data_IF_795927499394
#
_entry.id   IF_795927499394
#
_cell.length_a   1.000
_cell.length_b   1.000
_cell.length_c   1.000
_cell.angle_alpha   90.00
_cell.angle_beta   90.00
_cell.angle_gamma   90.00
#
_symmetry.space_group_name_H-M   'P 1'
#
loop_
_entity.id
_entity.type
_entity.pdbx_description
1 polymer ?
#
# COMPACT_ATOMS: atom_id res chain seq x y z
N UNK A 1 -18.19 -28.30 17.70
CA UNK A 1 -17.49 -28.89 18.44
C UNK A 1 -16.14 -29.07 17.75
N UNK A 2 -16.36 -30.18 17.10
CA UNK A 2 -15.66 -30.83 15.83
C UNK A 2 -15.13 -29.81 14.76
N UNK A 3 -15.75 -28.91 14.29
CA UNK A 3 -15.21 -27.99 13.41
C UNK A 3 -13.91 -26.87 14.29
N UNK A 4 -14.44 -26.84 15.05
CA UNK A 4 -13.44 -25.68 15.96
C UNK A 4 -11.91 -26.57 16.33
N UNK A 5 -11.86 -27.69 16.87
CA UNK A 5 -10.92 -28.61 16.50
C UNK A 5 -10.31 -29.14 15.93
N UNK A 6 -10.38 -28.81 14.50
CA UNK A 6 -10.07 -29.22 12.91
C UNK A 6 -9.82 -27.90 12.60
N UNK A 7 -10.37 -26.70 13.02
CA UNK A 7 -9.71 -25.62 12.32
C UNK A 7 -8.79 -25.47 13.19
N UNK A 8 -8.44 -25.54 14.35
CA UNK A 8 -6.87 -25.45 15.42
C UNK A 8 -6.01 -26.27 15.07
N UNK A 9 -6.10 -27.66 14.32
CA UNK A 9 -5.25 -28.31 14.18
C UNK A 9 -4.55 -28.22 13.03
N UNK A 10 -5.88 -27.79 11.71
CA UNK A 10 -5.60 -27.50 10.46
C UNK A 10 -4.09 -26.22 10.41
N UNK A 11 -4.42 -25.00 11.32
CA UNK A 11 -3.60 -23.90 12.02
C UNK A 11 -2.63 -24.47 12.60
N UNK A 12 -2.47 -25.38 13.58
CA UNK A 12 -1.41 -25.87 13.93
C UNK A 12 -0.34 -26.76 13.33
N UNK A 13 -1.04 -27.53 12.22
CA UNK A 13 -0.18 -28.34 10.76
C UNK A 13 0.22 -27.21 9.71
N UNK A 14 -0.33 -25.98 9.74
CA UNK A 14 0.21 -25.14 8.86
C UNK A 14 1.18 -24.39 9.20
N UNK A 15 1.24 -24.29 10.63
CA UNK A 15 2.56 -23.16 11.27
C UNK A 15 3.46 -24.42 11.42
N UNK A 16 3.66 -25.63 11.41
CA UNK A 16 4.68 -26.55 11.26
C UNK A 16 5.68 -26.05 10.35
N UNK A 17 7.25 -26.10 11.28
CA UNK A 17 8.18 -25.64 9.67
C UNK A 17 8.84 -27.10 9.20
N UNK A 18 8.42 -28.14 9.56
CA UNK A 18 8.44 -28.79 8.50
C UNK A 18 7.29 -28.70 7.11
N UNK A 19 6.17 -28.56 6.97
CA UNK A 19 5.36 -28.27 6.01
C UNK A 19 5.54 -27.02 5.46
N UNK A 20 6.25 -25.74 6.28
CA UNK A 20 6.15 -24.61 5.97
C UNK A 20 7.35 -25.41 4.88
N UNK A 21 8.60 -26.08 5.25
CA UNK A 21 9.49 -26.50 4.40
C UNK A 21 9.02 -26.93 2.92
N UNK A 22 8.34 -28.08 2.26
CA UNK A 22 7.48 -28.13 1.38
C UNK A 22 6.37 -26.87 0.58
N UNK A 23 6.86 -26.08 1.75
CA UNK A 23 5.35 -24.14 0.72
C UNK A 23 4.17 -24.89 1.34
N UNK A 24 3.58 -25.49 2.11
CA UNK A 24 2.35 -25.61 2.99
C UNK A 24 2.29 -24.94 4.33
N UNK A 25 1.68 -23.81 3.95
CA UNK A 25 2.22 -22.47 4.90
C UNK A 25 0.58 -21.79 4.95
N UNK A 26 0.90 -20.89 5.97
CA UNK A 26 -0.41 -20.00 6.27
C UNK A 26 -0.05 -18.64 5.20
N UNK A 27 0.87 -18.34 5.15
CA UNK A 27 1.23 -17.44 3.90
C UNK A 27 0.92 -17.54 2.48
N UNK A 28 1.32 -18.71 2.00
CA UNK A 28 0.82 -19.51 0.86
C UNK A 28 -0.35 -19.50 0.66
N UNK A 29 -1.33 -20.57 1.98
CA UNK A 29 -2.70 -20.30 1.39
C UNK A 29 -3.18 -19.38 1.33
N UNK A 30 -3.00 -18.17 2.10
CA UNK A 30 -3.22 -16.80 1.91
C UNK A 30 -3.18 -16.38 0.89
N UNK A 31 -2.32 -16.59 -0.14
CA UNK A 31 -1.66 -15.66 -1.59
C UNK A 31 -2.88 -16.87 -2.53
N UNK A 32 -2.85 -17.70 -2.06
CA UNK A 32 -4.22 -18.23 -3.28
C UNK A 32 -5.40 -17.93 -3.03
N UNK A 33 -5.88 -17.45 -1.52
CA UNK A 33 -7.18 -17.05 -1.33
C UNK A 33 -7.15 -15.61 -2.30
N UNK A 34 -6.04 -15.07 -2.25
CA UNK A 34 -6.25 -13.73 -3.03
C UNK A 34 -6.13 -13.41 -4.17
N UNK A 35 -5.61 -15.13 -4.46
CA UNK A 35 -5.55 -14.70 -6.26
C UNK A 35 -6.77 -14.73 -6.71
N UNK A 36 -6.74 -13.74 -7.83
CA UNK A 36 -8.63 -12.95 -8.77
C UNK A 36 -8.74 -13.87 -9.65
N UNK A 37 -7.39 -15.11 -10.87
CA UNK A 37 -7.87 -15.78 -11.22
C UNK A 37 -7.85 -17.00 -10.39
N UNK A 38 -8.88 -17.41 -9.41
CA UNK A 38 -8.72 -18.58 -8.81
C UNK A 38 -8.97 -20.24 -9.65
N UNK A 39 -9.26 -19.68 -10.70
CA UNK A 39 -9.19 -21.31 -10.93
C UNK A 39 -7.83 -21.58 -11.58
N UNK A 40 -6.27 -20.76 -11.64
CA UNK A 40 -5.39 -20.95 -11.90
C UNK A 40 -4.71 -21.90 -10.67
N UNK A 41 -5.60 -22.00 -9.72
CA UNK A 41 -5.17 -23.13 -8.57
C UNK A 41 -5.19 -24.37 -8.98
N UNK A 42 -6.44 -24.57 -9.59
CA UNK A 42 -6.45 -25.72 -10.90
C UNK A 42 -5.76 -26.12 -11.78
N UNK A 43 -4.96 -25.20 -12.31
CA UNK A 43 -4.36 -25.30 -13.35
C UNK A 43 -2.59 -24.71 -13.48
N UNK A 44 -2.15 -24.90 -12.15
CA UNK A 44 -0.63 -24.36 -11.70
C UNK A 44 0.07 -24.85 -13.14
N UNK A 45 0.40 -26.32 -13.57
CA UNK A 45 1.04 -26.29 -14.87
C UNK A 45 1.09 -25.01 -15.99
N UNK A 46 0.31 -24.67 -16.25
CA UNK A 46 -0.35 -23.68 -17.20
C UNK A 46 0.09 -22.26 -17.18
N UNK A 47 0.28 -21.87 -15.92
CA UNK A 47 0.77 -20.95 -15.41
C UNK A 47 2.65 -20.71 -15.68
N UNK A 48 3.03 -19.93 -16.55
CA UNK A 48 4.84 -19.78 -16.10
C UNK A 48 5.25 -19.35 -15.20
N UNK A 49 6.30 -19.99 -14.87
CA UNK A 49 7.07 -20.07 -13.57
C UNK A 49 8.37 -18.76 -13.95
N UNK A 50 8.02 -17.59 -12.92
CA UNK A 50 8.91 -16.45 -13.11
C UNK A 50 9.66 -16.95 -11.86
N UNK A 51 11.15 -16.00 -12.05
CA UNK A 51 11.96 -15.98 -10.66
C UNK A 51 12.40 -14.65 -10.25
N UNK A 52 11.78 -14.88 -8.72
CA UNK A 52 11.69 -13.92 -7.50
C UNK A 52 13.52 -13.38 -7.76
N UNK A 53 13.45 -11.90 -8.37
CA UNK A 53 14.97 -11.23 -8.21
C UNK A 53 15.38 -10.70 -6.76
N UNK A 54 16.51 -10.28 -6.29
CA UNK A 54 16.46 -9.63 -5.33
C UNK A 54 17.65 -8.83 -5.19
N UNK A 55 17.05 -7.40 -4.97
CA UNK A 55 17.74 -6.41 -5.18
C UNK A 55 18.86 -6.22 -4.43
N UNK A 56 20.27 -5.48 -4.25
CA UNK A 56 21.15 -5.45 -3.23
C UNK A 56 21.04 -4.33 -1.98
N UNK A 57 20.90 -4.06 -0.85
CA UNK A 57 20.81 -3.13 -0.29
C UNK A 57 22.48 -2.01 -0.62
N UNK A 58 22.33 -1.23 -0.94
CA UNK A 58 22.52 0.22 -1.49
C UNK A 58 23.70 0.26 -0.21
N UNK A 59 24.85 0.67 -0.47
CA UNK A 59 26.33 1.04 0.48
C UNK A 59 25.52 1.98 0.93
N UNK A 60 25.67 2.25 2.35
CA UNK A 60 25.25 3.75 3.13
C UNK A 60 26.34 4.84 2.56
N UNK A 61 25.49 5.98 2.29
CA UNK A 61 26.73 7.27 1.73
C UNK A 61 26.33 8.25 2.80
N UNK A 62 26.89 9.21 2.95
CA UNK A 62 26.60 10.94 3.91
C UNK A 62 25.27 11.17 3.75
N UNK A 63 24.66 11.00 2.71
CA UNK A 63 23.14 11.83 2.52
C UNK A 63 22.21 10.67 3.04
N UNK A 64 22.59 9.99 3.06
CA UNK A 64 21.39 8.34 3.21
C UNK A 64 21.11 8.82 5.06
N UNK A 65 22.45 9.01 5.96
CA UNK A 65 22.69 9.49 6.92
C UNK A 65 22.36 10.44 7.41
N UNK A 66 22.57 11.57 6.75
CA UNK A 66 21.55 13.03 6.91
C UNK A 66 19.86 12.82 6.81
N UNK A 67 19.45 12.34 5.54
CA UNK A 67 18.33 12.05 5.77
C UNK A 67 17.79 10.92 6.98
N UNK A 68 18.33 10.22 7.50
CA UNK A 68 18.37 9.34 8.48
C UNK A 68 17.76 10.42 9.88
N UNK A 69 19.07 10.96 10.79
CA UNK A 69 18.95 12.26 10.80
C UNK A 69 17.70 13.07 11.17
N UNK A 70 16.96 13.47 9.96
CA UNK A 70 15.82 14.22 9.84
C UNK A 70 14.67 13.47 10.20
N UNK A 71 14.44 12.50 10.24
CA UNK A 71 13.47 10.96 10.27
C UNK A 71 13.92 10.60 11.65
N UNK A 72 14.97 10.54 12.36
CA UNK A 72 14.92 10.27 13.99
C UNK A 72 14.44 11.73 14.34
N UNK A 73 14.65 13.07 14.26
CA UNK A 73 14.34 14.00 14.88
C UNK A 73 12.43 14.49 14.70
N UNK A 74 12.24 14.33 13.37
CA UNK A 74 10.38 14.33 13.06
C UNK A 74 9.91 12.92 13.82
N UNK A 75 10.50 12.09 14.14
CA UNK A 75 10.04 10.85 14.82
C UNK A 75 10.01 11.32 16.45
N UNK A 76 11.26 11.91 16.46
CA UNK A 76 11.18 12.38 17.80
C UNK A 76 10.04 13.62 18.47
N UNK A 77 9.73 14.40 17.96
CA UNK A 77 8.60 15.53 17.84
C UNK A 77 7.22 14.28 17.81
N UNK A 78 6.99 14.13 16.99
CA UNK A 78 6.11 13.20 16.41
C UNK A 78 5.31 12.65 17.73
N UNK A 79 6.46 12.00 18.87
CA UNK A 79 6.13 10.86 20.08
C UNK A 79 6.56 11.37 21.14
N UNK A 80 7.05 13.00 21.17
CA UNK A 80 6.99 13.67 22.49
C UNK A 80 5.64 14.51 22.25
N UNK A 81 4.82 14.90 21.08
CA UNK A 81 3.49 15.48 21.31
C UNK A 81 2.56 14.31 22.03
N UNK A 82 2.54 14.35 23.24
CA UNK A 82 1.74 13.87 24.18
C UNK A 82 0.55 13.80 23.76
N UNK A 83 -0.22 14.82 22.84
CA UNK A 83 -1.69 14.64 22.82
C UNK A 83 -2.02 13.29 22.59
N UNK A 84 -2.57 12.46 23.11
CA UNK A 84 -3.72 11.46 22.66
C UNK A 84 -3.29 10.47 21.97
N UNK A 85 -2.49 9.64 22.50
CA UNK A 85 -2.35 8.02 22.16
C UNK A 85 -3.41 7.09 21.97
N UNK A 86 -4.81 7.50 21.70
CA UNK A 86 -6.05 6.97 21.75
C UNK A 86 -6.41 6.56 20.39
N UNK A 87 -5.21 6.82 19.07
CA UNK A 87 -5.70 6.76 17.38
C UNK A 87 -5.02 5.63 17.39
N UNK A 88 -4.44 4.83 17.33
CA UNK A 88 -4.00 3.48 17.12
C UNK A 88 -5.25 2.00 17.66
N UNK A 89 -5.49 1.72 16.69
CA UNK A 89 -6.58 0.42 16.62
C UNK A 89 -5.20 -0.29 17.09
N UNK A 90 -6.40 -1.65 18.17
CA UNK A 90 -5.24 -2.83 18.59
C UNK A 90 -4.77 -3.91 17.29
N UNK A 91 -5.29 -3.81 16.39
CA UNK A 91 -4.39 -4.42 15.67
C UNK A 91 -2.96 -3.65 14.96
N UNK A 92 -2.68 -2.69 14.69
CA UNK A 92 -1.57 -2.26 15.07
C UNK A 92 -0.92 -2.12 16.26
N UNK A 93 -0.82 -1.78 17.32
CA UNK A 93 -0.65 -2.06 18.42
C UNK A 93 0.32 -3.17 18.58
N UNK A 94 -1.06 -4.28 18.19
CA UNK A 94 -0.24 -5.91 17.62
C UNK A 94 0.76 -6.19 17.10
N UNK A 95 0.51 -5.40 15.69
CA UNK A 95 1.50 -5.41 14.65
C UNK A 95 2.53 -5.07 15.43
N UNK A 96 2.88 -3.47 15.78
CA UNK A 96 3.94 -2.96 16.04
C UNK A 96 4.81 -3.71 17.09
N UNK A 97 4.22 -4.52 18.27
CA UNK A 97 4.91 -4.71 19.26
C UNK A 97 5.46 -5.98 18.98
N UNK A 98 5.15 -6.94 17.32
CA UNK A 98 5.24 -8.30 16.84
C UNK A 98 6.37 -8.25 16.09
N UNK A 99 6.14 -7.05 15.28
CA UNK A 99 7.16 -6.60 14.27
C UNK A 99 8.27 -5.73 14.01
N UNK A 100 8.07 -4.82 14.69
CA UNK A 100 8.74 -3.62 14.27
C UNK A 100 9.77 -3.29 15.26
N UNK A 101 9.95 -4.26 16.23
CA UNK A 101 10.80 -3.94 17.47
C UNK A 101 12.52 -3.60 17.37
N UNK A 102 12.59 -4.01 15.73
CA UNK A 102 14.26 -3.76 15.31
C UNK A 102 14.43 -2.52 14.96
N UNK A 103 13.10 -2.10 14.27
CA UNK A 103 12.82 -0.58 13.60
C UNK A 103 13.05 0.45 15.34
N UNK A 104 11.64 0.44 16.24
CA UNK A 104 11.91 0.60 17.52
C UNK A 104 13.22 0.67 18.25
N UNK A 105 13.96 0.18 18.32
CA UNK A 105 15.04 -0.29 18.88
C UNK A 105 16.41 0.62 18.51
N UNK A 106 16.42 0.47 16.60
CA UNK A 106 17.20 1.56 16.09
C UNK A 106 16.90 3.01 16.41
N UNK A 107 15.89 3.30 16.20
CA UNK A 107 15.33 4.87 16.58
C UNK A 107 16.11 5.29 18.05
N UNK A 108 15.09 4.46 19.14
CA UNK A 108 15.68 5.03 20.14
C UNK A 108 17.16 4.82 20.26
N UNK A 109 17.71 4.36 19.81
CA UNK A 109 19.06 4.45 19.73
C UNK A 109 19.66 5.96 19.28
N UNK A 110 19.06 6.58 18.44
CA UNK A 110 19.52 7.66 18.42
C UNK A 110 20.62 7.92 16.92
N UNK A 111 20.53 6.92 16.59
CA UNK A 111 21.81 6.81 15.80
C UNK A 111 21.56 6.62 14.47
N UNK A 112 21.46 7.85 13.54
CA UNK A 112 21.12 7.97 12.04
C UNK A 112 21.72 7.01 11.01
N UNK A 113 23.25 6.65 11.27
CA UNK A 113 24.28 5.53 10.19
C UNK A 113 23.30 4.04 11.16
N UNK A 114 23.22 3.73 11.96
CA UNK A 114 22.33 2.46 12.08
C UNK A 114 21.01 2.46 11.24
N UNK A 115 20.34 3.75 11.45
CA UNK A 115 19.26 3.37 10.67
C UNK A 115 18.96 3.85 9.15
N UNK A 116 19.95 4.73 8.63
CA UNK A 116 20.17 3.92 7.06
C UNK A 116 21.06 2.87 6.63
N UNK A 117 21.83 2.49 7.67
CA UNK A 117 21.81 0.32 6.95
C UNK A 117 20.87 -0.36 7.35
N UNK A 118 19.39 -0.21 8.30
CA UNK A 118 18.65 -0.60 8.61
C UNK A 118 17.55 -0.47 7.17
N UNK A 119 17.24 0.72 7.00
CA UNK A 119 16.50 1.48 5.89
C UNK A 119 16.73 0.84 4.66
N UNK A 120 18.31 0.79 4.23
CA UNK A 120 18.96 0.39 3.05
C UNK A 120 18.23 -0.96 2.05
N UNK A 121 18.18 -2.01 3.33
CA UNK A 121 17.73 -3.01 3.34
C UNK A 121 15.89 -3.30 3.60
N UNK A 122 15.55 -2.05 4.07
CA UNK A 122 13.83 -2.83 4.73
C UNK A 122 12.93 -3.58 4.21
N UNK A 123 12.87 -3.26 3.15
CA UNK A 123 11.49 -4.48 1.92
C UNK A 123 11.96 -5.91 2.48
N UNK A 124 13.45 -6.05 2.97
CA UNK A 124 13.70 -7.59 3.30
C UNK A 124 13.30 -7.89 5.29
N UNK A 125 12.83 -6.82 5.59
CA UNK A 125 12.90 -7.11 7.30
C UNK A 125 11.20 -7.07 7.26
N UNK A 126 11.07 -7.38 8.75
CA UNK A 126 9.88 -8.05 9.33
C UNK A 126 8.91 -7.02 9.52
N UNK A 127 9.81 -5.15 9.76
CA UNK A 127 8.83 -4.22 10.15
C UNK A 127 8.30 -3.18 8.96
N UNK A 128 8.58 -4.22 8.11
CA UNK A 128 7.04 -3.65 7.17
C UNK A 128 6.28 -4.79 6.87
N UNK A 129 5.94 -5.25 7.51
CA UNK A 129 4.40 -6.10 7.57
C UNK A 129 3.73 -5.08 7.43
N UNK A 130 2.42 -5.64 6.79
CA UNK A 130 1.53 -4.68 6.51
C UNK A 130 1.16 -3.74 5.61
N UNK A 131 2.49 -3.34 4.97
CA UNK A 131 3.19 -2.06 4.41
C UNK A 131 3.67 -2.61 3.06
N UNK A 132 3.99 -4.42 3.27
CA UNK A 132 4.90 -4.93 1.99
C UNK A 132 5.31 -6.50 2.32
N UNK A 133 5.58 -7.07 1.93
CA UNK A 133 5.49 -8.69 1.83
C UNK A 133 6.70 -8.89 2.98
N UNK A 134 7.65 -8.03 2.86
CA UNK A 134 9.12 -7.79 3.97
C UNK A 134 9.60 -9.42 3.49
N UNK A 135 9.60 -10.06 4.97
CA UNK A 135 10.65 -11.07 5.29
C UNK A 135 9.63 -12.25 5.49
N UNK A 136 8.29 -12.14 4.42
CA UNK A 136 7.51 -13.35 4.32
C UNK A 136 7.74 -13.83 3.08
N UNK A 137 9.03 -13.23 2.27
CA UNK A 137 9.45 -14.04 1.06
C UNK A 137 9.91 -15.01 0.95
N UNK A 138 10.18 -15.31 2.70
CA UNK A 138 11.05 -17.02 3.09
C UNK A 138 10.00 -17.95 2.58
N UNK A 139 8.41 -17.55 2.37
CA UNK A 139 7.69 -18.55 2.01
C UNK A 139 7.48 -18.88 0.55
N UNK A 140 8.15 -18.22 -0.44
CA UNK A 140 8.44 -18.33 -1.58
C UNK A 140 9.67 -19.92 -1.72
N UNK A 141 10.29 -20.27 -0.68
CA UNK A 141 11.66 -21.08 -1.14
C UNK A 141 11.43 -22.40 -1.77
N UNK A 142 10.30 -23.11 -1.12
CA UNK A 142 10.06 -24.08 -1.56
C UNK A 142 9.36 -24.05 -2.91
N UNK A 143 9.49 -25.47 -3.71
CA UNK A 143 8.83 -25.63 -5.19
C UNK A 143 7.26 -25.45 -4.86
N UNK A 144 6.71 -25.53 -3.97
CA UNK A 144 5.61 -25.20 -4.20
C UNK A 144 5.07 -23.51 -3.74
N UNK A 145 6.33 -22.87 -3.02
CA UNK A 145 5.77 -21.68 -2.61
C UNK A 145 6.66 -20.89 -3.72
N UNK A 146 7.45 -21.39 -4.61
CA UNK A 146 8.12 -20.42 -5.74
C UNK A 146 6.72 -20.12 -6.73
N UNK A 147 6.26 -21.50 -6.75
CA UNK A 147 4.77 -21.72 -7.69
C UNK A 147 3.71 -20.86 -7.55
N UNK A 148 3.48 -20.39 -6.32
CA UNK A 148 2.83 -19.77 -5.61
C UNK A 148 2.70 -18.13 -6.28
N UNK A 149 3.83 -18.11 -5.25
CA UNK A 149 4.32 -16.53 -5.83
C UNK A 149 4.42 -15.96 -6.67
N UNK A 150 4.61 -17.25 -7.60
CA UNK A 150 5.06 -16.66 -9.25
C UNK A 150 3.81 -16.24 -9.71
N UNK A 151 3.14 -17.19 -9.56
CA UNK A 151 1.52 -17.31 -9.68
C UNK A 151 0.46 -15.78 -8.96
N UNK A 152 0.80 -15.34 -8.06
CA UNK A 152 0.41 -13.94 -7.73
C UNK A 152 1.12 -13.07 -8.21
N UNK A 153 2.11 -12.64 -8.25
CA UNK A 153 2.98 -11.97 -9.10
C UNK A 153 2.12 -11.77 -10.66
N UNK A 154 1.95 -12.67 -11.41
CA UNK A 154 1.17 -12.51 -12.52
C UNK A 154 0.06 -12.77 -12.60
N UNK A 155 -0.70 -12.70 -11.73
CA UNK A 155 -2.16 -12.29 -11.63
C UNK A 155 -2.50 -11.19 -11.19
N UNK A 156 -1.72 -10.16 -10.47
CA UNK A 156 -1.89 -9.08 -10.03
C UNK A 156 -1.38 -8.18 -11.37
N UNK A 157 -0.21 -8.37 -12.49
CA UNK A 157 -0.34 -8.13 -13.54
C UNK A 157 -1.11 -8.18 -14.48
N UNK A 158 -1.53 -9.07 -14.50
CA UNK A 158 -3.05 -9.56 -15.61
C UNK A 158 -3.96 -8.74 -15.30
N UNK A 159 -4.50 -8.75 -13.97
CA UNK A 159 -5.47 -8.18 -13.55
C UNK A 159 -6.02 -6.09 -13.78
N UNK A 160 -4.05 -5.84 -13.79
CA UNK A 160 -3.85 -4.71 -14.04
C UNK A 160 -4.06 -4.12 -15.88
N UNK A 161 -3.39 -5.05 -16.46
CA UNK A 161 -3.56 -5.42 -17.65
C UNK A 161 -4.75 -5.37 -18.47
N UNK A 162 -6.02 -6.21 -17.53
CA UNK A 162 -7.27 -6.60 -17.99
C UNK A 162 -8.05 -5.41 -17.71
N UNK A 163 -7.71 -4.70 -17.14
CA UNK A 163 -8.19 -3.53 -16.35
C UNK A 163 -8.36 -2.43 -17.81
N UNK A 164 -6.85 -2.29 -18.32
CA UNK A 164 -6.37 -1.26 -19.08
C UNK A 164 -6.89 -1.74 -20.31
N UNK A 165 -7.65 -2.79 -20.77
CA UNK A 165 -7.93 -3.12 -21.77
C UNK A 165 -7.16 -3.68 -22.89
N UNK A 166 -5.62 -4.11 -22.80
CA UNK A 166 -4.50 -4.04 -23.69
C UNK A 166 -4.72 -5.72 -23.53
N UNK A 167 -5.29 -6.32 -23.17
CA UNK A 167 -5.25 -7.33 -22.84
C UNK A 167 -6.84 -8.13 -22.58
N UNK A 168 -7.40 -9.18 -23.26
CA UNK A 168 -8.92 -9.30 -23.46
C UNK A 168 -8.83 -10.21 -21.66
N UNK A 169 -10.15 -9.76 -21.02
CA UNK A 169 -10.44 -10.39 -19.68
C UNK A 169 -10.85 -12.27 -19.73
N UNK A 170 -9.99 -12.85 -19.12
CA UNK A 170 -10.74 -14.54 -18.75
C UNK A 170 -11.75 -14.85 -18.60
N UNK A 171 -12.23 -15.24 -19.35
CA UNK A 171 -13.73 -15.65 -19.33
C UNK A 171 -14.17 -17.37 -19.09
N UNK A 172 -15.08 -17.34 -17.94
CA UNK A 172 -14.86 -18.78 -17.60
C UNK A 172 -16.22 -19.58 -18.60
N UNK A 173 -16.52 -18.87 -19.22
CA UNK A 173 -17.91 -19.34 -20.57
C UNK A 173 -17.05 -19.83 -21.71
N UNK A 174 -16.15 -18.92 -21.87
CA UNK A 174 -15.43 -19.17 -23.32
C UNK A 174 -13.91 -19.01 -23.39
N UNK A 175 -13.36 -19.22 -22.61
CA UNK A 175 -11.71 -18.72 -22.81
C UNK A 175 -10.63 -19.89 -22.23
N UNK A 176 -9.27 -19.50 -22.74
CA UNK A 176 -8.11 -20.05 -22.61
C UNK A 176 -7.69 -19.34 -21.20
N UNK A 177 -7.23 -20.24 -19.97
CA UNK A 177 -6.59 -19.36 -18.52
C UNK A 177 -5.19 -19.21 -18.92
N UNK A 178 -4.53 -18.03 -18.39
CA UNK A 178 -3.09 -17.58 -18.41
C UNK A 178 -2.81 -17.23 -20.03
N UNK A 179 -3.56 -17.01 -21.28
CA UNK A 179 -3.68 -17.02 -22.58
C UNK A 179 -2.50 -15.42 -23.09
N UNK A 180 -3.22 -14.93 -21.74
CA UNK A 180 -1.99 -13.04 -22.20
C UNK A 180 -0.68 -13.64 -21.60
N UNK A 181 -0.44 -14.52 -20.88
CA UNK A 181 1.06 -14.74 -20.53
C UNK A 181 1.77 -15.45 -21.06
N UNK A 182 1.31 -15.97 -22.67
CA UNK A 182 1.76 -17.23 -23.69
C UNK A 182 3.47 -16.49 -24.26
N UNK A 183 2.87 -15.08 -24.47
CA UNK A 183 4.14 -14.14 -24.98
C UNK A 183 4.80 -14.05 -23.47
N UNK A 184 5.06 -14.19 -22.41
CA UNK A 184 5.66 -13.86 -21.49
C UNK A 184 5.16 -12.70 -20.20
N UNK A 185 5.90 -12.19 -19.25
CA UNK A 185 5.25 -11.38 -18.81
C UNK A 185 6.07 -9.97 -19.45
N UNK A 186 7.27 -10.02 -20.14
CA UNK A 186 8.09 -9.09 -20.58
C UNK A 186 6.86 -8.14 -21.81
N UNK A 187 6.14 -9.24 -22.46
CA UNK A 187 5.64 -8.31 -23.49
C UNK A 187 4.02 -7.81 -22.31
N UNK A 188 3.59 -8.38 -21.61
CA UNK A 188 2.35 -8.05 -20.81
C UNK A 188 3.18 -6.81 -20.40
N UNK A 189 4.14 -6.42 -19.62
CA UNK A 189 4.57 -5.31 -19.34
C UNK A 189 4.74 -4.07 -20.12
N UNK A 190 5.36 -4.77 -21.38
CA UNK A 190 5.73 -3.69 -22.07
C UNK A 190 3.78 -3.04 -22.64
N UNK A 191 2.92 -4.28 -22.71
CA UNK A 191 1.85 -3.23 -23.02
C UNK A 191 1.03 -2.48 -21.98
N UNK A 192 1.24 -2.81 -20.98
CA UNK A 192 0.82 -2.33 -19.73
C UNK A 192 1.48 -0.49 -20.34
N UNK A 193 2.94 -0.42 -20.00
CA UNK A 193 3.70 0.67 -19.85
C UNK A 193 2.94 1.42 -21.47
N UNK A 194 3.09 0.85 -22.20
CA UNK A 194 2.83 1.96 -23.19
C UNK A 194 1.86 2.42 -23.13
N UNK A 195 -0.02 1.56 -22.86
CA UNK A 195 -0.77 2.54 -22.62
C UNK A 195 -0.84 3.21 -21.89
N UNK A 196 0.09 3.07 -20.76
CA UNK A 196 -0.10 4.08 -19.79
C UNK A 196 0.88 5.56 -19.92
N UNK A 197 1.89 5.34 -21.09
CA UNK A 197 3.08 6.18 -20.90
C UNK A 197 3.77 6.37 -19.40
N UNK A 198 3.94 5.05 -18.85
CA UNK A 198 4.59 5.47 -17.55
C UNK A 198 5.00 3.87 -17.36
N UNK A 199 6.99 3.60 -17.03
CA UNK A 199 7.22 2.69 -16.46
C UNK A 199 7.31 2.23 -15.29
N UNK A 200 6.33 1.05 -14.93
CA UNK A 200 6.55 0.03 -14.18
C UNK A 200 7.52 -0.03 -13.09
N UNK A 201 8.78 0.01 -13.62
CA UNK A 201 10.07 -0.18 -13.04
C UNK A 201 10.08 0.42 -11.38
N UNK A 202 9.91 -0.26 -10.11
CA UNK A 202 9.77 -0.26 -9.02
C UNK A 202 11.39 1.07 -8.54
N UNK A 203 10.98 1.74 -7.89
CA UNK A 203 12.31 2.56 -7.37
C UNK A 203 13.08 1.52 -6.64
N UNK A 204 14.65 1.50 -6.89
CA UNK A 204 16.06 0.91 -6.30
C UNK A 204 16.02 1.26 -4.75
N UNK A 205 15.36 1.19 -3.79
CA UNK A 205 15.20 2.16 -2.35
C UNK A 205 14.70 0.29 -1.75
N UNK A 206 15.98 0.25 -0.47
CA UNK A 206 15.28 -0.70 0.82
C UNK A 206 15.65 -1.88 0.46
N UNK A 207 16.48 -2.12 -0.55
CA UNK A 207 16.86 -3.50 -1.71
C UNK A 207 14.85 -4.45 -1.84
N UNK A 208 14.30 -4.01 -2.79
CA UNK A 208 13.28 -4.53 -3.44
C UNK A 208 13.47 -5.71 -3.97
N UNK A 209 12.39 -6.76 -3.74
CA UNK A 209 12.57 -7.85 -4.82
C UNK A 209 10.78 -8.06 -5.02
N UNK A 210 11.22 -8.76 -6.09
CA UNK A 210 10.09 -8.68 -7.09
C UNK A 210 10.18 -9.90 -8.22
N UNK A 211 9.42 -10.00 -9.41
CA UNK A 211 9.78 -10.65 -10.88
C UNK A 211 10.28 -8.94 -11.85
N UNK A 212 10.72 -9.87 -12.83
CA UNK A 212 11.39 -9.29 -13.85
C UNK A 212 10.19 -8.90 -15.24
N UNK A 213 9.62 -7.80 -15.76
CA UNK A 213 9.45 -7.75 -16.97
C UNK A 213 9.49 -6.43 -17.46
N UNK A 214 9.82 -6.66 -19.15
CA UNK A 214 10.48 -5.26 -20.06
C UNK A 214 11.56 -4.50 -18.94
N UNK A 215 12.47 -5.20 -18.59
CA UNK A 215 13.59 -4.92 -17.79
C UNK A 215 13.33 -4.26 -16.51
N UNK A 216 11.78 -3.90 -15.78
CA UNK A 216 11.16 -3.39 -14.68
C UNK A 216 11.06 -4.21 -13.69
N UNK A 217 11.47 -3.81 -12.41
CA UNK A 217 11.28 -4.78 -11.27
C UNK A 217 10.07 -4.38 -11.03
N UNK A 218 9.23 -5.76 -10.89
CA UNK A 218 7.76 -5.78 -10.56
C UNK A 218 7.62 -6.50 -9.05
N UNK A 219 7.52 -5.25 -7.85
CA UNK A 219 7.23 -6.55 -6.79
C UNK A 219 5.47 -6.39 -6.06
N UNK A 220 5.29 -7.54 -5.67
CA UNK A 220 3.73 -7.91 -5.39
C UNK A 220 2.75 -6.69 -5.02
N UNK A 221 3.01 -5.84 -4.58
CA UNK A 221 2.11 -5.27 -3.95
C UNK A 221 1.84 -3.84 -5.20
N UNK A 222 2.79 -3.76 -6.12
CA UNK A 222 2.83 -2.22 -6.69
C UNK A 222 2.15 -2.14 -7.67
N UNK A 223 1.31 -3.60 -8.64
CA UNK A 223 0.23 -3.46 -9.65
C UNK A 223 -0.96 -2.96 -8.79
N UNK A 224 -1.35 -2.90 -7.83
CA UNK A 224 -2.26 -2.07 -6.99
C UNK A 224 -2.79 -1.02 -7.00
N UNK A 225 -1.02 -0.16 -6.60
CA UNK A 225 -1.12 1.14 -6.15
C UNK A 225 -0.92 1.65 -7.48
N UNK A 226 -0.55 1.36 -8.88
CA UNK A 226 -0.53 1.62 -10.24
C UNK A 226 -2.04 1.76 -10.67
N UNK A 227 -2.79 0.80 -10.27
CA UNK A 227 -3.88 0.62 -10.55
C UNK A 227 -4.61 1.72 -9.91
N UNK A 228 -4.67 1.93 -8.52
CA UNK A 228 -5.34 2.80 -7.51
C UNK A 228 -5.26 3.91 -8.08
N UNK A 229 -3.65 4.56 -8.41
CA UNK A 229 -3.51 5.78 -9.09
C UNK A 229 -4.11 6.24 -9.92
N UNK A 230 -4.47 5.54 -10.95
CA UNK A 230 -5.18 5.12 -12.38
C UNK A 230 -6.59 5.49 -12.06
N UNK A 231 -7.14 5.02 -11.28
CA UNK A 231 -8.64 5.26 -10.46
C UNK A 231 -8.92 6.40 -9.83
N UNK A 232 -7.75 7.01 -9.29
CA UNK A 232 -7.96 8.34 -8.63
C UNK A 232 -7.72 9.29 -9.96
N UNK A 233 -7.54 8.99 -10.06
CA UNK A 233 -6.60 10.26 -11.84
C UNK A 233 -8.31 10.18 -12.42
N UNK A 234 -8.79 9.16 -12.53
CA UNK A 234 -10.04 9.49 -13.50
C UNK A 234 -11.10 9.75 -12.53
N UNK A 235 -11.53 9.43 -11.13
CA UNK A 235 -12.11 10.22 -10.26
C UNK A 235 -11.77 11.75 -10.08
N UNK A 236 -10.75 12.45 -10.44
CA UNK A 236 -10.14 13.67 -10.32
C UNK A 236 -10.89 14.34 -11.51
N UNK A 237 -10.74 13.35 -12.70
CA UNK A 237 -10.95 13.96 -14.07
C UNK A 237 -12.94 13.91 -14.14
N UNK A 238 -13.25 13.16 -13.44
CA UNK A 238 -15.01 13.33 -13.51
C UNK A 238 -15.57 13.69 -12.94
N UNK A 239 -14.74 14.30 -11.02
CA UNK A 239 -15.57 14.95 -9.91
C UNK A 239 -14.81 16.10 -9.54
N UNK A 240 -13.77 16.53 -10.19
CA UNK A 240 -13.17 17.53 -9.82
C UNK A 240 -12.96 18.48 -11.29
N UNK A 241 -13.60 18.38 -12.68
CA UNK A 241 -13.50 18.85 -14.04
C UNK A 241 -13.18 20.42 -13.95
N UNK A 242 -14.47 20.93 -13.10
CA UNK A 242 -14.19 22.66 -12.60
C UNK A 242 -13.08 23.15 -12.03
N UNK A 243 -11.95 22.34 -11.82
CA UNK A 243 -10.52 22.91 -11.20
C UNK A 243 -9.55 22.57 -11.98
N UNK A 244 -9.98 22.47 -13.64
CA UNK A 244 -9.22 21.62 -14.49
C UNK A 244 -7.62 22.38 -15.16
N UNK A 245 -6.81 23.72 -13.85
CA UNK A 245 -6.13 24.44 -14.17
C UNK A 245 -5.36 24.38 -12.97
N UNK A 246 -5.65 23.93 -11.85
CA UNK A 246 -5.00 24.20 -10.69
C UNK A 246 -4.26 22.98 -10.17
N UNK A 247 -3.02 23.32 -9.50
CA UNK A 247 -2.50 22.21 -8.70
C UNK A 247 -3.46 21.95 -7.27
N UNK A 248 -3.60 20.44 -7.37
CA UNK A 248 -4.51 20.28 -6.28
C UNK A 248 -3.18 19.33 -4.92
N UNK A 249 -3.86 19.71 -3.78
CA UNK A 249 -3.62 19.62 -2.48
C UNK A 249 -3.91 18.30 -2.39
N UNK A 250 -3.35 17.24 -2.18
CA UNK A 250 -4.14 15.87 -2.05
C UNK A 250 -3.57 15.38 -0.41
N UNK A 251 -4.60 14.82 -0.05
CA UNK A 251 -4.24 14.08 1.33
C UNK A 251 -4.53 12.77 1.53
N UNK A 252 -3.88 11.89 1.78
CA UNK A 252 -3.75 10.64 2.32
C UNK A 252 -4.15 10.05 3.85
N UNK A 253 -4.60 9.16 4.13
CA UNK A 253 -4.93 8.82 5.78
C UNK A 253 -4.32 7.50 5.36
N UNK A 254 -2.87 6.99 5.90
CA UNK A 254 -2.73 5.95 6.28
C UNK A 254 -2.05 5.15 5.08
N UNK A 255 -1.00 5.62 4.57
CA UNK A 255 -0.67 5.67 3.12
C UNK A 255 0.95 4.65 2.81
N UNK A 256 0.77 3.56 3.98
CA UNK A 256 1.58 2.85 4.16
C UNK A 256 3.24 3.15 3.90
N UNK A 257 3.76 2.39 2.84
CA UNK A 257 5.39 2.46 3.04
C UNK A 257 5.40 3.98 1.75
N UNK A 258 4.22 4.81 1.47
CA UNK A 258 4.69 5.57 0.13
C UNK A 258 4.45 5.39 -0.95
N UNK A 259 3.92 3.97 -1.39
CA UNK A 259 3.95 3.67 -2.39
C UNK A 259 2.76 4.44 -3.79
N UNK A 260 1.74 4.31 -3.03
CA UNK A 260 0.53 5.50 -3.82
C UNK A 260 0.87 6.42 -4.11
N UNK A 261 1.68 7.41 -3.25
CA UNK A 261 1.91 8.67 -3.18
C UNK A 261 3.29 8.70 -4.61
N UNK A 262 4.22 7.84 -4.46
CA UNK A 262 5.22 7.43 -5.65
C UNK A 262 4.30 7.33 -6.81
N UNK A 263 3.38 6.34 -7.23
CA UNK A 263 3.10 5.82 -8.54
C UNK A 263 2.36 7.35 -8.86
N UNK A 264 1.25 8.14 -7.94
CA UNK A 264 0.35 9.45 -8.26
C UNK A 264 1.52 10.33 -8.90
N UNK A 265 2.62 10.51 -8.47
CA UNK A 265 3.36 11.58 -8.72
C UNK A 265 4.34 10.83 -10.35
N UNK A 266 4.66 9.85 -9.95
CA UNK A 266 5.50 9.18 -11.38
C UNK A 266 4.54 9.20 -12.28
N UNK A 267 3.61 8.97 -12.17
CA UNK A 267 2.72 9.43 -13.86
C UNK A 267 2.30 10.15 -14.53
N UNK A 268 2.61 11.69 -13.30
CA UNK A 268 2.14 12.69 -13.73
C UNK A 268 0.98 13.06 -13.99
N UNK A 269 -0.11 12.80 -13.99
CA UNK A 269 -1.57 12.55 -15.09
C UNK A 269 -2.15 13.42 -13.99
N UNK A 270 -1.74 13.74 -12.32
CA UNK A 270 -2.93 14.80 -11.58
C UNK A 270 -1.79 15.84 -10.96
N UNK A 271 -2.19 17.19 -11.61
CA UNK A 271 -1.12 18.59 -11.23
C UNK A 271 -0.69 18.68 -9.85
N UNK A 272 -0.32 18.11 -9.17
CA UNK A 272 -0.17 18.01 -7.47
C UNK A 272 0.70 19.56 -6.74
N UNK A 273 0.08 20.04 -6.40
CA UNK A 273 0.52 21.24 -5.45
C UNK A 273 1.29 20.51 -4.04
N UNK A 274 0.86 19.61 -3.22
CA UNK A 274 1.31 19.00 -2.40
C UNK A 274 0.51 17.40 -1.95
N UNK A 275 1.07 16.70 -1.62
CA UNK A 275 0.86 15.23 -1.20
C UNK A 275 1.27 14.96 -0.16
N UNK A 276 0.00 15.06 0.88
CA UNK A 276 0.31 14.71 2.72
C UNK A 276 0.08 13.58 2.94
N UNK A 277 0.81 12.51 3.84
CA UNK A 277 0.64 11.39 3.91
C UNK A 277 0.48 11.80 5.51
N UNK A 278 -0.71 10.91 5.99
CA UNK A 278 -1.06 11.45 7.82
C UNK A 278 -1.13 9.54 7.97
N UNK A 279 -0.59 9.45 9.03
CA UNK A 279 -0.05 7.83 9.60
C UNK A 279 0.61 8.20 10.56
N UNK A 280 0.74 6.74 10.86
CA UNK A 280 1.85 6.48 12.37
C UNK A 280 2.91 6.61 12.64
N UNK A 281 3.75 7.92 13.44
CA UNK A 281 4.88 8.41 13.58
C UNK A 281 5.90 6.87 12.86
N UNK A 282 5.53 5.86 13.48
CA UNK A 282 6.92 4.93 13.07
C UNK A 282 6.46 4.30 11.33
N UNK A 283 5.38 4.22 11.10
CA UNK A 283 5.43 3.95 9.48
C UNK A 283 5.76 5.75 8.89
N UNK A 284 5.22 6.36 9.43
CA UNK A 284 6.16 7.93 8.53
C UNK A 284 7.37 7.38 8.46
N UNK A 285 8.49 7.65 9.58
CA UNK A 285 9.87 7.22 9.72
C UNK A 285 10.27 6.17 7.61
N UNK A 286 9.46 5.23 7.63
CA UNK A 286 9.20 4.53 6.34
C UNK A 286 9.02 4.92 5.40
N UNK A 287 7.73 5.81 5.32
CA UNK A 287 7.21 6.62 3.82
C UNK A 287 8.58 7.32 3.74
N UNK A 288 9.01 8.52 5.13
CA UNK A 288 10.06 9.70 4.64
C UNK A 288 11.27 9.03 3.77
N UNK A 289 11.75 7.98 4.13
CA UNK A 289 12.74 7.37 3.76
C UNK A 289 12.70 6.89 2.59
N UNK A 290 11.52 5.88 2.39
CA UNK A 290 11.23 5.28 0.60
C UNK A 290 11.06 6.34 -0.28
N UNK A 291 9.98 7.84 0.30
CA UNK A 291 10.02 9.01 -0.77
C UNK A 291 11.53 9.70 -0.93
N UNK A 292 11.73 10.08 -0.10
CA UNK A 292 13.41 10.48 -0.18
C UNK A 292 14.31 9.85 -1.15
N UNK A 293 14.47 9.00 -1.29
CA UNK A 293 15.18 7.89 -1.76
C UNK A 293 14.40 7.95 -3.39
N UNK A 294 13.38 7.41 -3.48
CA UNK A 294 12.79 7.26 -4.74
C UNK A 294 12.44 8.73 -5.63
N UNK A 295 12.76 9.73 -5.02
CA UNK A 295 12.25 11.15 -5.69
C UNK A 295 13.82 12.19 -4.77
N UNK A 296 13.72 13.20 -5.58
CA UNK A 296 14.64 14.15 -4.70
C UNK A 296 14.54 14.73 -3.06
N UNK A 297 15.30 14.37 -1.79
CA UNK A 297 14.93 14.78 -0.68
C UNK A 297 14.84 16.07 -0.50
N UNK A 298 14.99 17.26 -0.86
CA UNK A 298 14.02 18.30 -0.98
C UNK A 298 12.50 18.55 -1.42
N UNK A 299 12.19 17.28 -1.98
CA UNK A 299 10.70 16.86 -2.33
C UNK A 299 9.73 16.68 -1.05
N UNK A 300 10.61 16.09 0.11
CA UNK A 300 10.28 15.61 0.93
C UNK A 300 9.94 16.41 2.11
N UNK A 301 9.07 17.05 3.38
CA UNK A 301 9.26 17.43 3.90
C UNK A 301 8.52 16.50 5.30
N UNK A 302 9.13 16.51 6.05
CA UNK A 302 8.80 15.89 8.00
C UNK A 302 8.19 16.52 8.82
N UNK A 303 7.71 15.51 9.70
CA UNK A 303 6.94 16.49 10.63
C UNK A 303 7.86 17.57 11.58
N UNK A 304 7.42 18.64 11.85
CA UNK A 304 8.29 19.91 12.41
C UNK A 304 9.51 19.98 11.91
N UNK A 305 9.95 20.04 10.60
CA UNK A 305 10.50 20.92 9.08
C UNK A 305 9.67 21.98 8.95
N UNK A 306 11.08 23.20 8.62
CA UNK A 306 10.25 24.56 7.73
C UNK A 306 10.87 24.49 6.67
N UNK A 307 10.96 23.74 5.56
CA UNK A 307 12.21 24.04 4.56
C UNK A 307 12.08 25.52 3.97
N UNK A 308 12.51 25.54 3.45
CA UNK A 308 12.42 27.20 2.52
C UNK A 308 11.62 26.86 0.86
N UNK A 309 11.69 25.36 0.55
CA UNK A 309 11.28 25.45 -0.73
C UNK A 309 9.41 25.04 -0.42
N UNK A 310 9.53 24.57 -1.41
CA UNK A 310 7.35 23.89 -1.62
C UNK A 310 8.23 22.16 -2.11
N UNK A 311 8.29 21.60 -0.78
CA UNK A 311 8.20 20.40 -0.69
C UNK A 311 6.80 19.72 -1.65
N UNK A 312 6.92 18.59 -2.09
CA UNK A 312 5.29 18.50 -2.95
C UNK A 312 5.40 17.11 -1.63
N UNK A 313 5.84 16.22 -0.98
CA UNK A 313 5.54 15.61 -0.42
C UNK A 313 5.88 15.98 1.31
N UNK A 314 4.56 15.51 2.10
CA UNK A 314 4.43 16.18 3.68
C UNK A 314 4.34 14.80 4.53
N UNK A 315 5.13 14.47 5.38
CA UNK A 315 4.74 13.33 5.76
C UNK A 315 4.68 13.78 7.14
N UNK A 316 3.54 13.79 7.78
CA UNK A 316 2.45 13.80 9.20
C UNK A 316 2.32 12.65 10.29
N UNK A 317 2.79 12.86 11.20
CA UNK A 317 1.78 12.34 12.30
C UNK A 317 0.32 12.10 12.76
N UNK A 318 -0.53 11.72 12.80
CA UNK A 318 -1.97 11.42 13.00
C UNK A 318 -2.56 12.85 13.58
N UNK A 319 -1.97 13.08 15.06
CA UNK A 319 -2.16 14.21 15.49
C UNK A 319 -1.93 15.84 14.28
N UNK A 320 -1.12 15.86 13.13
CA UNK A 320 -0.97 16.88 12.40
C UNK A 320 -2.70 17.07 12.04
N UNK A 321 -3.64 16.73 11.93
CA UNK A 321 -5.10 16.89 11.58
C UNK A 321 -5.55 17.69 12.97
N UNK A 322 -5.09 17.55 13.77
CA UNK A 322 -6.03 18.89 14.93
C UNK A 322 -5.72 20.51 14.50
N UNK A 323 -4.66 20.25 13.94
CA UNK A 323 -4.28 21.93 13.92
C UNK A 323 -3.92 21.83 12.36
N UNK A 324 -4.85 21.26 11.16
CA UNK A 324 -4.89 21.44 9.99
C UNK A 324 -6.26 22.58 9.25
N UNK A 325 -5.52 23.52 8.89
CA UNK A 325 -5.96 24.69 8.33
C UNK A 325 -5.67 24.78 6.58
N UNK A 326 -4.90 23.66 5.84
CA UNK A 326 -5.18 24.41 4.36
C UNK A 326 -5.86 23.07 4.05
N UNK A 327 -6.43 24.10 2.85
CA UNK A 327 -7.48 23.08 1.76
C UNK A 327 -7.22 21.98 1.44
N UNK A 328 -7.46 20.89 1.19
CA UNK A 328 -7.56 19.14 0.52
C UNK A 328 -8.64 19.12 -0.48
N UNK A 329 -8.61 19.35 -1.62
CA UNK A 329 -9.01 18.88 -3.27
C UNK A 329 -9.27 17.57 -3.23
N UNK A 330 -8.27 16.45 -2.44
CA UNK A 330 -8.63 14.94 -3.08
C UNK A 330 -8.22 14.41 -1.44
N UNK A 331 -8.85 14.00 -0.72
CA UNK A 331 -8.72 13.24 0.63
C UNK A 331 -8.86 11.21 0.09
N UNK A 332 -7.74 10.52 0.25
CA UNK A 332 -7.28 9.12 -0.48
C UNK A 332 -7.65 8.40 1.07
N UNK A 333 -7.66 7.31 1.01
CA UNK A 333 -7.98 5.93 1.51
C UNK A 333 -7.99 4.81 1.24
N UNK A 334 -6.90 4.27 1.15
CA UNK A 334 -6.28 2.75 0.39
C UNK A 334 -6.18 2.05 1.37
N UNK A 335 -6.62 1.02 2.07
CA UNK A 335 -6.38 -0.48 2.44
C UNK A 335 -6.02 0.00 3.92
N UNK A 336 -6.35 1.12 4.72
CA UNK A 336 -6.30 1.19 6.09
C UNK A 336 -7.08 1.25 7.40
N UNK A 337 -8.15 1.87 6.47
CA UNK A 337 -9.15 2.66 7.28
C UNK A 337 -10.38 1.48 8.31
N UNK A 338 -10.41 0.22 7.42
CA UNK A 338 -11.13 -1.15 7.79
C UNK A 338 -10.15 -1.53 9.07
N UNK A 339 -9.02 -0.99 9.41
CA UNK A 339 -7.98 -1.59 10.08
C UNK A 339 -8.14 -0.83 11.39
N UNK A 340 -8.74 0.10 11.26
CA UNK A 340 -8.80 1.22 12.78
C UNK A 340 -10.29 0.93 13.36
N UNK A 341 -10.54 1.67 13.92
CA UNK A 341 -11.86 1.65 15.10
C UNK A 341 -13.08 2.23 14.54
N UNK A 342 -14.31 1.79 14.67
CA UNK A 342 -15.06 3.49 14.14
C UNK A 342 -15.15 4.25 14.34
N UNK A 343 -15.06 5.21 15.42
CA UNK A 343 -14.51 5.96 16.08
C UNK A 343 -13.31 6.88 15.85
N UNK A 344 -12.54 6.24 15.41
CA UNK A 344 -10.97 6.37 14.76
C UNK A 344 -11.69 7.12 12.69
N UNK A 345 -12.06 6.17 12.33
CA UNK A 345 -13.04 6.40 10.84
C UNK A 345 -13.47 7.18 10.54
N UNK A 346 -14.71 7.24 12.04
CA UNK A 346 -15.96 8.66 11.75
C UNK A 346 -14.95 10.07 11.99
N UNK A 347 -13.93 10.37 12.61
CA UNK A 347 -13.25 11.10 13.45
C UNK A 347 -12.68 12.01 11.68
N UNK A 348 -12.08 11.25 11.46
CA UNK A 348 -11.63 11.08 9.73
C UNK A 348 -12.52 11.87 8.63
N UNK A 349 -13.69 11.16 8.67
CA UNK A 349 -15.04 11.58 7.90
C UNK A 349 -15.12 13.02 8.01
N UNK A 350 -15.58 12.95 9.32
CA UNK A 350 -16.28 14.20 10.16
C UNK A 350 -14.76 15.49 9.95
N UNK A 351 -13.45 15.03 9.89
CA UNK A 351 -12.24 15.96 9.36
C UNK A 351 -12.43 16.30 8.05
N UNK A 352 -13.01 15.58 7.18
CA UNK A 352 -13.06 15.42 5.64
C UNK A 352 -14.53 16.17 5.20
N UNK A 353 -15.11 16.23 6.10
CA UNK A 353 -16.26 17.24 5.93
C UNK A 353 -15.93 18.73 5.98
N UNK A 354 -15.23 18.86 7.26
CA UNK A 354 -14.79 20.16 7.39
C UNK A 354 -13.76 20.79 6.64
N UNK A 355 -12.99 20.01 5.85
CA UNK A 355 -11.52 20.50 5.55
C UNK A 355 -11.51 20.12 3.76
N UNK A 356 -12.60 19.55 3.39
CA UNK A 356 -11.99 18.96 1.94
C UNK A 356 -13.06 19.37 1.27
N UNK A 357 -12.42 20.38 0.36
CA UNK A 357 -13.25 20.71 -1.31
C UNK A 357 -12.69 19.89 -2.17
N UNK A 358 -13.24 19.27 -2.30
CA UNK A 358 -13.18 18.29 -3.20
C UNK A 358 -13.77 16.82 -3.35
N UNK A 359 -13.13 15.78 -3.45
CA UNK A 359 -13.58 14.38 -3.31
C UNK A 359 -12.92 13.64 -2.00
N UNK A 360 -13.84 12.86 -1.43
CA UNK A 360 -12.94 11.57 -0.92
C UNK A 360 -12.74 10.22 -1.35
N UNK A 361 -11.62 9.69 -1.77
CA UNK A 361 -11.56 8.02 -3.04
C UNK A 361 -11.08 7.40 -1.71
N UNK A 362 -12.25 6.25 -1.91
CA UNK A 362 -11.95 4.99 -0.81
C UNK A 362 -11.53 4.04 -1.72
N UNK A 363 -10.66 3.03 -1.15
CA UNK A 363 -10.44 1.63 -1.73
C UNK A 363 -9.99 0.58 -0.35
N UNK A 364 -11.16 0.19 -0.22
CA UNK A 364 -10.82 -0.88 0.83
C UNK A 364 -11.62 -2.24 0.96
N UNK A 365 -11.22 -3.27 1.49
CA UNK A 365 -11.95 -4.63 1.88
C UNK A 365 -13.06 -4.06 2.58
N UNK A 366 -14.25 -5.11 2.06
CA UNK A 366 -15.32 -5.53 2.89
C UNK A 366 -15.66 -6.75 3.57
N UNK A 367 -14.28 -7.13 4.14
CA UNK A 367 -14.24 -9.02 4.48
C UNK A 367 -15.46 -8.55 6.09
N UNK A 368 -15.45 -7.16 6.59
CA UNK A 368 -15.65 -7.25 8.19
C UNK A 368 -15.44 -8.12 8.93
N UNK A 369 -14.35 -8.91 8.84
CA UNK A 369 -13.79 -9.58 10.04
C UNK A 369 -13.47 -9.59 11.11
N UNK A 370 -13.95 -10.52 12.11
CA UNK A 370 -13.72 -10.44 13.53
C UNK A 370 -12.89 -9.98 13.84
N UNK A 371 -12.10 -9.62 14.07
CA UNK A 371 -10.01 -9.26 14.91
C UNK A 371 -10.61 -8.79 16.62
N UNK A 372 -9.43 -9.77 17.47
CA UNK A 372 -9.97 -9.38 18.67
C UNK A 372 -11.00 -9.18 19.04
N UNK A 373 -12.40 -9.71 18.31
CA UNK A 373 -13.42 -9.95 18.72
C UNK A 373 -14.40 -8.70 18.81
N UNK A 374 -13.53 -7.90 17.45
CA UNK A 374 -14.60 -6.52 17.14
C UNK A 374 -14.57 -6.80 15.55
N UNK A 375 -15.69 -6.83 14.80
CA UNK A 375 -15.14 -6.78 13.55
C UNK A 375 -14.62 -5.58 12.53
N UNK A 376 -13.88 -5.48 11.59
CA UNK A 376 -13.15 -4.26 11.34
C UNK A 376 -14.35 -3.66 10.43
N UNK A 377 -14.01 -2.20 10.08
CA UNK A 377 -14.46 -0.94 10.05
C UNK A 377 -15.37 -1.40 8.80
N UNK A 378 -16.64 -1.14 8.14
CA UNK A 378 -17.02 -1.32 7.12
C UNK A 378 -17.36 0.45 6.60
N UNK A 379 -16.47 1.19 5.88
CA UNK A 379 -15.90 2.51 5.23
C UNK A 379 -17.32 2.80 4.95
N UNK A 380 -18.52 2.23 4.11
CA UNK A 380 -19.17 3.18 3.70
C UNK A 380 -20.89 3.27 4.53
N UNK A 381 -20.26 2.23 5.08
CA UNK A 381 -21.56 2.47 7.17
C UNK A 381 -20.96 3.70 7.64
N UNK A 382 -19.82 3.93 7.80
CA UNK A 382 -19.55 5.13 8.62
C UNK A 382 -19.41 6.35 7.56
N UNK A 383 -19.55 6.63 6.25
CA UNK A 383 -19.79 7.55 5.51
C UNK A 383 -21.14 7.75 5.64
N UNK A 384 -22.14 6.66 5.59
CA UNK A 384 -23.88 6.95 5.96
C UNK A 384 -23.48 7.66 7.10
N UNK A 385 -23.31 7.28 8.02
CA UNK A 385 -23.35 8.11 9.23
C UNK A 385 -23.17 9.21 9.50
N UNK A 386 -21.88 9.97 8.87
CA UNK A 386 -21.35 11.42 8.44
C UNK A 386 -22.09 12.20 7.57
N UNK A 387 -23.35 13.13 7.72
CA UNK A 387 -23.66 13.74 6.70
C UNK A 387 -23.02 14.71 5.63
N UNK A 388 -23.18 14.76 4.50
CA UNK A 388 -22.13 15.96 3.61
C UNK A 388 -21.47 14.71 3.00
N UNK A 389 -21.36 13.39 3.09
CA UNK A 389 -21.11 12.59 1.95
C UNK A 389 -21.57 11.46 1.11
N UNK A 390 -21.61 12.09 -0.14
CA UNK A 390 -23.18 11.35 -1.28
C UNK A 390 -21.76 10.61 -1.84
N UNK A 391 -22.26 9.44 -2.06
CA UNK A 391 -21.76 8.12 -3.11
C UNK A 391 -21.56 8.89 -4.24
N UNK A 392 -20.86 9.13 -5.59
CA UNK A 392 -21.06 8.88 -6.67
C UNK A 392 -20.41 7.92 -7.70
N UNK A 393 -20.07 7.45 -7.00
CA UNK A 393 -18.81 6.06 -7.68
C UNK A 393 -19.07 4.70 -6.74
N UNK A 394 -19.34 3.78 -6.88
CA UNK A 394 -18.96 2.53 -6.65
C UNK A 394 -18.40 1.11 -7.65
N UNK A 395 -17.29 0.86 -7.28
CA UNK A 395 -16.76 -0.64 -7.80
C UNK A 395 -16.09 -1.59 -7.24
N UNK A 396 -15.87 -2.85 -8.05
CA UNK A 396 -15.53 -4.05 -7.17
C UNK A 396 -13.58 -3.29 -8.58
N UNK A 397 -12.64 -3.64 -7.00
CA UNK A 397 -11.12 -3.42 -7.64
C UNK A 397 -10.87 -4.46 -8.62
N UNK A 398 -10.21 -4.45 -9.09
CA UNK A 398 -9.80 -5.14 -10.74
C UNK A 398 -8.34 -6.70 -10.14
N UNK A 399 -7.89 -5.40 -9.25
CA UNK A 399 -6.46 -5.80 -8.99
C UNK A 399 -6.28 -7.00 -7.43
N UNK A 400 -7.68 -6.34 -6.83
CA UNK A 400 -7.79 -6.85 -5.46
C UNK A 400 -9.02 -7.10 -5.38
N UNK A 401 -9.18 -8.84 -5.18
CA UNK A 401 -10.97 -8.98 -4.97
C UNK A 401 -11.04 -9.25 -3.33
N UNK A 402 -12.14 -8.90 -3.23
CA UNK A 402 -12.87 -8.80 -2.06
C UNK A 402 -12.80 -6.52 -1.35
N UNK A 403 -12.32 -6.18 -2.70
CA UNK A 403 -12.10 -4.61 -2.58
C UNK A 403 -12.51 -3.30 -2.91
N UNK A 404 -13.22 -2.88 -2.89
CA UNK A 404 -14.34 -1.96 -2.97
C UNK A 404 -14.11 -0.67 -3.45
N UNK A 405 -13.91 0.13 -4.42
CA UNK A 405 -13.52 1.66 -4.80
C UNK A 405 -14.47 2.52 -4.59
N UNK A 406 -14.34 3.54 -4.10
CA UNK A 406 -15.65 4.52 -3.47
C UNK A 406 -15.60 5.67 -4.24
N UNK A 407 -16.44 6.37 -4.47
CA UNK A 407 -16.33 8.14 -4.95
C UNK A 407 -17.05 8.97 -4.12
N UNK A 408 -16.42 9.66 -2.39
CA UNK A 408 -17.48 10.68 -2.37
C UNK A 408 -17.37 12.13 -2.86
N UNK A 409 -18.77 12.66 -3.20
CA UNK A 409 -18.35 14.55 -2.84
C UNK A 409 -18.53 15.05 -1.77
N UNK A 410 -17.64 15.51 -1.30
CA UNK A 410 -18.27 16.30 -0.25
C UNK A 410 -18.86 17.47 0.01
N UNK A 411 -19.96 17.58 0.73
CA UNK A 411 -20.59 18.82 0.55
C UNK A 411 -20.61 19.40 2.16
N UNK A 412 -20.14 20.65 2.10
CA UNK A 412 -19.61 21.51 3.18
C UNK A 412 -20.79 21.74 4.06
N UNK A 413 -20.51 22.20 5.60
CA UNK A 413 -21.84 23.12 5.98
C UNK A 413 -22.02 24.07 5.65
#
# INVERSE_FOLDING_TARGET
>A
MKLKILKTLAKKLLESKLLNFFGISIINFDLLKYTNHYKWIFKFNKIPNQTIVFNKAKKVQEKDIHLCERLIKAYGEATNDKLQTKDTSQLWETILRERYGKLVSVLESGNPKTLAVTLSSMFLESFVYGLFAGDLVKHSYSKIGKKIWSMKYQDNLLALAEYLGVVRTESPQQGKSAEALKEGVDQLVAKIESSVNTSMNFPDVGAPYGIKGNGSLITMEHPEHFYVALRIHQAVQLYLDGQSGNNLNIMEIGGGFGSLAHWIHKQGRIPINTYTIIDLPIVNVIQGYFLSQAFDPSQVRLYAENPEGKPIFQVFPTQAVDSWDTKIDVLINENSMPEMTNEIVENYLRFARKNVEGIFFSCNHEAYAPIYGTHQVLVPEIAARVSGLTRVSRNASWVRTGYVEETYEINQL
#
